data_IF_273337930349
#
_entry.id   IF_273337930349
#
_cell.length_a   1.000
_cell.length_b   1.000
_cell.length_c   1.000
_cell.angle_alpha   90.00
_cell.angle_beta   90.00
_cell.angle_gamma   90.00
#
_symmetry.space_group_name_H-M   'P 1'
#
loop_
_entity.id
_entity.type
_entity.pdbx_description
1 polymer ?
#
# COMPACT_ATOMS: atom_id res chain seq x y z
N UNK A 1 52.94 -55.28 -28.70
CA UNK A 1 53.27 -54.31 -27.92
C UNK A 1 52.59 -53.24 -27.59
N UNK A 2 51.89 -52.88 -26.84
CA UNK A 2 50.62 -51.72 -26.54
C UNK A 2 49.50 -51.12 -27.35
N UNK A 3 48.52 -50.82 -27.17
CA UNK A 3 47.61 -50.37 -27.93
C UNK A 3 47.00 -48.99 -26.45
N UNK A 4 47.64 -48.14 -26.79
CA UNK A 4 47.01 -47.12 -25.71
C UNK A 4 45.47 -46.47 -25.94
N UNK A 5 44.59 -47.30 -24.96
CA UNK A 5 43.10 -46.26 -25.03
C UNK A 5 43.47 -45.05 -24.55
N UNK A 6 42.62 -44.07 -25.47
CA UNK A 6 42.34 -42.73 -25.56
C UNK A 6 41.10 -42.67 -24.43
N UNK A 7 41.11 -41.89 -23.19
CA UNK A 7 39.39 -41.91 -22.98
C UNK A 7 39.85 -40.71 -22.96
N UNK A 8 38.91 -39.58 -23.87
CA UNK A 8 38.13 -38.09 -23.48
C UNK A 8 37.61 -37.52 -22.83
N UNK A 9 37.39 -37.02 -21.89
CA UNK A 9 36.64 -36.28 -20.76
C UNK A 9 36.00 -35.21 -21.55
N UNK A 10 34.84 -35.47 -21.57
CA UNK A 10 33.69 -34.13 -22.40
C UNK A 10 33.49 -33.85 -21.09
N UNK A 11 34.44 -32.14 -20.59
CA UNK A 11 33.51 -31.25 -19.61
C UNK A 11 32.84 -30.72 -20.05
N UNK A 12 31.43 -30.69 -20.34
CA UNK A 12 30.10 -29.59 -20.49
C UNK A 12 29.94 -28.99 -19.56
N UNK A 13 30.52 -27.34 -19.86
CA UNK A 13 30.27 -25.97 -19.16
C UNK A 13 28.88 -25.57 -19.38
N UNK A 14 28.35 -26.10 -17.81
CA UNK A 14 26.35 -25.78 -17.88
C UNK A 14 26.89 -24.04 -17.38
N UNK A 15 26.73 -23.45 -18.29
CA UNK A 15 26.19 -22.10 -17.87
C UNK A 15 24.91 -21.83 -17.54
N UNK A 16 25.21 -21.59 -16.17
CA UNK A 16 23.75 -21.16 -15.41
C UNK A 16 23.20 -19.49 -15.43
N UNK A 17 22.33 -19.48 -15.97
CA UNK A 17 22.12 -17.85 -15.78
C UNK A 17 21.97 -17.64 -14.22
N UNK A 18 22.80 -16.68 -14.31
CA UNK A 18 22.54 -15.58 -12.83
C UNK A 18 21.65 -14.72 -13.15
N UNK A 19 20.25 -15.16 -12.27
CA UNK A 19 19.69 -14.22 -11.90
C UNK A 19 19.70 -13.00 -10.84
N UNK A 20 19.38 -12.29 -11.69
CA UNK A 20 20.23 -10.78 -11.23
C UNK A 20 18.54 -10.19 -10.50
N UNK A 21 18.29 -10.76 -9.16
CA UNK A 21 16.71 -9.82 -8.29
C UNK A 21 17.22 -8.51 -8.06
N UNK A 22 16.31 -7.98 -8.42
CA UNK A 22 16.52 -6.33 -8.01
C UNK A 22 16.51 -6.14 -6.38
N UNK A 23 17.47 -6.20 -5.78
CA UNK A 23 16.98 -5.44 -4.60
C UNK A 23 15.82 -4.90 -4.24
N UNK A 24 14.88 -5.27 -3.40
CA UNK A 24 13.74 -4.23 -3.18
C UNK A 24 14.20 -4.38 -1.27
N UNK A 25 14.18 -2.61 -0.98
CA UNK A 25 13.75 -3.15 0.52
C UNK A 25 12.73 -2.48 0.50
N UNK A 26 11.81 -2.69 1.66
CA UNK A 26 10.22 -2.92 2.26
C UNK A 26 10.54 -2.46 4.15
N UNK A 27 8.87 -2.04 3.88
CA UNK A 27 8.76 -2.24 5.86
C UNK A 27 8.91 -3.72 5.77
N UNK A 28 9.11 -4.48 7.30
CA UNK A 28 9.06 -6.18 7.65
C UNK A 28 8.01 -6.25 7.77
N UNK A 29 6.81 -5.70 7.84
CA UNK A 29 5.48 -6.28 7.44
C UNK A 29 4.66 -4.68 6.09
N UNK A 30 3.24 -5.71 5.91
CA UNK A 30 2.39 -4.57 5.11
C UNK A 30 3.33 -4.60 3.87
N UNK A 31 2.94 -3.57 3.30
CA UNK A 31 3.11 -3.05 2.00
C UNK A 31 3.09 -1.49 1.92
N UNK A 32 3.53 -0.68 0.82
CA UNK A 32 3.70 0.33 0.62
C UNK A 32 3.65 0.63 -0.64
N UNK A 33 2.34 1.55 -0.85
CA UNK A 33 2.21 1.92 -2.70
C UNK A 33 2.40 2.86 -2.91
N UNK A 34 3.63 3.26 -3.59
CA UNK A 34 3.62 4.91 -3.46
C UNK A 34 3.69 5.68 -5.03
N UNK A 35 2.23 6.49 -4.95
CA UNK A 35 1.63 6.73 -6.52
C UNK A 35 2.03 8.30 -6.30
N UNK A 36 3.15 8.30 -7.65
CA UNK A 36 3.55 10.05 -8.21
C UNK A 36 2.63 10.90 -8.47
N UNK A 37 1.37 10.07 -8.25
CA UNK A 37 0.03 11.96 -8.58
C UNK A 37 -0.59 11.29 -9.94
N UNK A 38 -2.11 11.97 -10.45
CA UNK A 38 -2.45 11.69 -11.72
C UNK A 38 -3.20 10.15 -11.73
N UNK A 39 -3.17 8.94 -10.52
CA UNK A 39 -3.53 7.78 -11.03
C UNK A 39 -4.40 7.49 -11.57
N UNK A 40 -4.30 6.87 -12.55
CA UNK A 40 -5.74 6.48 -13.48
C UNK A 40 -5.70 4.95 -13.62
N UNK A 41 -4.52 4.42 -13.54
CA UNK A 41 -4.50 3.00 -13.90
C UNK A 41 -5.18 1.91 -13.01
N UNK A 42 -5.80 1.36 -13.27
CA UNK A 42 -7.22 0.25 -12.51
C UNK A 42 -6.10 -0.60 -12.25
N UNK A 43 -5.09 -0.88 -12.60
CA UNK A 43 -4.27 -2.05 -12.00
C UNK A 43 -3.57 -1.58 -10.88
N UNK A 44 -3.13 -0.43 -10.40
CA UNK A 44 -2.50 0.19 -9.22
C UNK A 44 -3.65 -0.08 -8.29
N UNK A 45 -4.90 0.17 -8.42
CA UNK A 45 -6.02 0.00 -7.75
C UNK A 45 -6.34 -1.15 -6.86
N UNK A 46 -6.65 -2.43 -8.37
CA UNK A 46 -6.47 -3.81 -7.86
C UNK A 46 -5.35 -4.12 -7.23
N UNK A 47 -3.90 -3.89 -7.69
CA UNK A 47 -2.64 -4.50 -6.94
C UNK A 47 -2.55 -3.87 -5.13
N UNK A 48 -3.44 -2.91 -5.21
CA UNK A 48 -3.17 -2.34 -3.47
C UNK A 48 -4.89 -3.39 -3.09
N UNK A 49 -5.55 -3.68 -3.59
CA UNK A 49 -6.74 -4.18 -2.83
C UNK A 49 -6.24 -5.72 -2.64
N UNK A 50 -5.55 -6.40 -4.05
CA UNK A 50 -4.48 -7.99 -3.22
C UNK A 50 -3.92 -7.78 -2.09
N UNK A 51 -3.08 -7.02 -1.79
CA UNK A 51 -2.17 -6.36 -1.01
C UNK A 51 -2.92 -5.96 0.21
N UNK A 52 -4.02 -5.06 0.33
CA UNK A 52 -5.20 -5.21 1.60
C UNK A 52 -5.69 -6.27 2.40
N UNK A 53 -5.51 -7.19 1.37
CA UNK A 53 -6.05 -8.86 1.64
C UNK A 53 -7.42 -9.03 0.76
N UNK A 54 -7.80 -8.19 -0.12
CA UNK A 54 -9.11 -8.38 -1.63
C UNK A 54 -10.11 -7.22 -1.63
N UNK A 55 -10.91 -8.04 -2.01
CA UNK A 55 -12.12 -6.74 -2.09
C UNK A 55 -12.57 -6.49 -1.11
N UNK A 56 -13.06 -7.58 -0.12
CA UNK A 56 -13.82 -7.40 1.00
C UNK A 56 -12.76 -6.58 2.37
N UNK A 57 -11.57 -6.71 2.08
CA UNK A 57 -10.97 -6.14 2.94
C UNK A 57 -11.55 -4.42 3.69
N UNK A 58 -11.41 -4.47 5.14
CA UNK A 58 -11.38 -3.22 5.42
C UNK A 58 -10.54 -1.87 5.34
N UNK A 59 -10.74 -1.17 4.45
CA UNK A 59 -10.07 0.05 3.73
C UNK A 59 -10.60 1.30 3.99
N UNK A 60 -9.74 2.08 4.82
CA UNK A 60 -10.08 3.26 5.26
C UNK A 60 -9.13 4.30 3.85
N UNK A 61 -10.38 5.62 3.95
CA UNK A 61 -10.15 6.50 2.65
C UNK A 61 -9.78 8.00 3.60
N UNK A 62 -8.43 8.12 3.27
CA UNK A 62 -8.14 9.76 4.29
C UNK A 62 -8.26 10.54 3.54
N UNK A 63 -9.42 11.20 2.72
CA UNK A 63 -9.12 12.69 1.77
C UNK A 63 -8.84 13.66 2.03
N UNK A 64 -8.41 13.92 3.46
CA UNK A 64 -7.83 15.30 4.09
C UNK A 64 -6.69 16.32 3.05
N UNK A 65 -5.86 15.61 2.18
CA UNK A 65 -5.31 16.25 1.35
C UNK A 65 -5.97 16.98 0.65
N UNK A 66 -7.01 16.72 0.00
CA UNK A 66 -7.74 17.42 -0.82
C UNK A 66 -8.95 19.26 -0.13
N UNK A 67 -8.74 18.99 1.39
CA UNK A 67 -9.17 19.83 2.15
C UNK A 67 -10.10 20.26 1.84
N UNK A 68 -11.46 19.76 1.52
CA UNK A 68 -12.76 19.77 1.95
C UNK A 68 -12.69 20.17 3.40
N UNK A 69 -13.50 21.14 4.00
CA UNK A 69 -13.69 21.15 5.64
C UNK A 69 -14.58 19.87 6.29
N UNK A 70 -15.08 19.23 5.45
CA UNK A 70 -15.74 17.84 5.76
C UNK A 70 -16.06 17.21 4.35
N UNK A 71 -15.67 15.44 5.08
CA UNK A 71 -15.93 14.88 3.68
C UNK A 71 -16.85 13.43 4.66
N UNK A 72 -17.89 13.08 3.93
CA UNK A 72 -19.33 12.23 4.31
C UNK A 72 -19.06 10.93 3.34
N UNK A 73 -19.29 9.65 4.32
CA UNK A 73 -19.12 7.79 3.65
C UNK A 73 -19.26 7.75 1.91
N UNK A 74 -20.23 8.85 1.44
CA UNK A 74 -20.37 8.87 0.30
C UNK A 74 -19.66 9.76 -0.81
N UNK A 75 -18.31 10.24 -0.24
CA UNK A 75 -17.28 10.79 -0.75
C UNK A 75 -16.92 10.28 -1.96
N UNK A 76 -17.06 11.18 -3.47
CA UNK A 76 -16.97 10.63 -4.65
C UNK A 76 -15.43 9.64 -5.11
N UNK A 77 -15.01 10.19 -4.27
CA UNK A 77 -13.49 9.50 -4.98
C UNK A 77 -13.39 8.06 -4.40
N UNK A 78 -14.60 7.35 -3.49
CA UNK A 78 -14.62 6.21 -3.89
C UNK A 78 -15.58 5.27 -4.49
N UNK A 79 -15.94 6.10 -5.42
CA UNK A 79 -16.62 5.53 -6.52
C UNK A 79 -15.59 4.70 -7.43
N UNK A 80 -14.23 4.91 -7.64
CA UNK A 80 -13.69 3.98 -8.60
C UNK A 80 -12.73 2.93 -7.85
N UNK A 81 -12.95 2.95 -6.44
CA UNK A 81 -12.38 1.49 -5.43
C UNK A 81 -13.94 0.72 -5.75
N UNK A 82 -15.09 0.94 -5.70
CA UNK A 82 -16.08 0.09 -6.11
C UNK A 82 -16.21 -0.15 -6.91
N UNK A 83 -15.94 0.26 -8.07
CA UNK A 83 -15.30 0.01 -9.65
C UNK A 83 -14.75 -1.33 -9.60
N UNK A 84 -13.69 -0.85 -8.64
CA UNK A 84 -12.75 -2.20 -8.84
C UNK A 84 -12.93 -3.76 -7.85
N UNK A 85 -14.29 -3.47 -7.41
CA UNK A 85 -15.21 -4.25 -6.36
C UNK A 85 -14.70 -4.14 -5.16
N UNK A 86 -14.59 -3.27 -4.70
CA UNK A 86 -14.26 -3.06 -2.93
C UNK A 86 -15.56 -2.64 -2.93
N UNK A 87 -15.92 -3.28 -1.25
CA UNK A 87 -16.68 -3.51 -0.35
C UNK A 87 -16.75 -3.08 0.81
N UNK A 88 -15.97 -2.94 1.55
CA UNK A 88 -15.86 -2.26 2.94
C UNK A 88 -14.37 -1.17 3.02
N UNK A 89 -15.36 -0.40 2.35
CA UNK A 89 -14.53 1.25 2.16
C UNK A 89 -14.90 2.33 3.94
N UNK A 90 -14.73 2.70 4.13
CA UNK A 90 -14.60 3.78 5.29
C UNK A 90 -13.60 4.90 4.78
N UNK A 91 -14.72 6.00 5.12
CA UNK A 91 -13.62 7.67 4.84
C UNK A 91 -13.48 7.81 6.41
N UNK A 92 -12.19 8.57 6.32
CA UNK A 92 -11.69 9.01 7.71
C UNK A 92 -11.26 10.43 7.73
N UNK A 93 -12.01 11.09 8.14
CA UNK A 93 -11.52 12.58 7.91
C UNK A 93 -11.24 13.78 9.78
N UNK A 94 -10.23 14.43 9.43
CA UNK A 94 -10.46 15.41 11.04
C UNK A 94 -9.58 16.62 10.57
N UNK A 95 -9.94 17.66 10.88
CA UNK A 95 -8.81 19.20 11.23
C UNK A 95 -8.63 18.98 12.27
N UNK A 96 -9.22 18.62 13.34
CA UNK A 96 -8.98 18.72 14.94
C UNK A 96 -8.17 17.63 14.97
N UNK A 97 -6.81 18.45 15.78
CA UNK A 97 -5.82 17.24 16.18
C UNK A 97 -6.18 16.80 17.82
N UNK A 98 -7.10 17.19 18.16
CA UNK A 98 -7.00 16.63 19.48
C UNK A 98 -8.46 15.51 19.40
N UNK A 99 -9.05 15.22 18.07
CA UNK A 99 -10.26 14.26 17.18
C UNK A 99 -9.34 13.10 17.17
N UNK A 100 -8.23 13.72 16.32
CA UNK A 100 -6.92 12.55 15.46
C UNK A 100 -6.29 12.28 16.34
N UNK A 101 -6.18 12.51 17.60
CA UNK A 101 -5.07 11.66 18.58
C UNK A 101 -6.58 10.74 19.91
N UNK A 102 -7.83 10.99 19.59
CA UNK A 102 -9.09 10.00 20.14
C UNK A 102 -8.58 8.78 19.55
N UNK A 103 -8.81 7.75 20.74
CA UNK A 103 -9.27 6.29 20.71
C UNK A 103 -10.51 6.30 19.68
N UNK A 104 -11.87 7.05 19.69
CA UNK A 104 -12.94 6.48 18.97
C UNK A 104 -12.26 7.07 17.66
N UNK A 105 -11.86 8.13 17.07
CA UNK A 105 -11.29 8.50 15.44
C UNK A 105 -10.50 7.54 14.55
N UNK A 106 -9.43 6.57 15.51
CA UNK A 106 -8.56 5.77 15.24
C UNK A 106 -9.06 4.52 15.05
N UNK A 107 -10.33 4.04 15.30
CA UNK A 107 -10.94 2.74 15.56
C UNK A 107 -11.18 1.90 14.26
N UNK A 108 -11.41 2.58 13.42
CA UNK A 108 -11.59 2.37 11.81
C UNK A 108 -9.84 1.92 11.46
N UNK A 109 -8.72 3.07 11.87
CA UNK A 109 -7.79 2.58 11.30
C UNK A 109 -7.32 1.18 12.39
N UNK A 110 -7.48 0.44 13.61
CA UNK A 110 -7.21 -0.97 14.34
C UNK A 110 -7.43 -1.84 13.62
N UNK A 111 -8.68 -1.81 13.29
CA UNK A 111 -9.25 -2.54 11.90
C UNK A 111 -8.91 -2.64 10.73
N UNK A 112 -8.49 -1.77 10.12
CA UNK A 112 -8.18 -1.81 8.55
C UNK A 112 -7.02 -2.66 8.15
N UNK A 113 -6.77 -3.01 6.99
CA UNK A 113 -5.97 -3.71 6.40
C UNK A 113 -5.19 -3.31 5.13
N UNK A 114 -6.18 -1.83 4.80
CA UNK A 114 -5.31 -0.94 3.72
C UNK A 114 -5.93 0.56 4.00
N UNK A 115 -4.89 1.41 4.04
CA UNK A 115 -5.47 2.52 4.07
C UNK A 115 -4.75 3.12 2.78
N UNK A 116 -5.72 4.60 2.46
CA UNK A 116 -5.39 4.90 1.29
C UNK A 116 -5.32 6.90 1.39
N UNK A 117 -4.68 7.49 0.97
CA UNK A 117 -4.40 9.14 0.48
C UNK A 117 -4.62 9.06 -0.59
N UNK A 118 -6.00 9.61 -0.51
CA UNK A 118 -6.08 10.49 -2.14
C UNK A 118 -5.29 11.69 -2.45
N UNK A 119 -4.74 12.52 -3.34
CA UNK A 119 -3.98 13.19 -3.67
C UNK A 119 -4.68 14.50 -3.10
N UNK A 120 -3.62 15.91 -3.16
CA UNK A 120 -3.83 17.14 -2.28
C UNK A 120 -2.95 17.53 -2.03
N UNK A 121 -3.18 18.36 -0.70
CA UNK A 121 -1.84 19.62 -0.68
C UNK A 121 -1.47 18.70 1.01
N UNK A 122 -0.19 18.05 0.30
CA UNK A 122 0.35 16.73 1.82
C UNK A 122 0.14 17.29 3.09
N UNK A 123 0.76 18.78 3.30
CA UNK A 123 1.09 19.62 4.55
C UNK A 123 -0.20 19.04 5.25
N UNK A 124 -1.43 19.24 4.74
CA UNK A 124 -2.26 19.13 5.32
C UNK A 124 -2.64 17.77 6.14
N UNK A 125 -2.40 16.45 5.58
CA UNK A 125 -2.54 15.76 6.43
C UNK A 125 -0.93 15.69 7.55
N UNK A 126 -0.03 15.98 7.65
CA UNK A 126 0.84 16.43 8.97
C UNK A 126 0.29 17.50 10.05
N UNK A 127 -0.42 18.67 9.00
CA UNK A 127 -1.58 19.22 10.24
C UNK A 127 -1.85 18.69 10.82
N UNK A 128 -3.27 17.76 10.05
CA UNK A 128 -3.82 16.92 11.11
C UNK A 128 -3.32 15.72 11.96
N UNK A 129 -2.83 15.58 11.71
CA UNK A 129 -2.46 13.88 11.79
C UNK A 129 -0.32 13.37 12.33
N UNK A 130 0.47 14.37 12.38
CA UNK A 130 1.36 14.33 12.47
C UNK A 130 1.91 13.87 14.22
N UNK A 131 2.33 13.83 14.80
CA UNK A 131 2.55 13.17 16.20
C UNK A 131 0.89 13.04 17.56
N UNK A 132 0.49 12.41 16.24
CA UNK A 132 -0.99 11.64 17.25
C UNK A 132 -1.42 10.65 17.24
N UNK A 133 -1.90 10.07 17.77
CA UNK A 133 -2.29 8.29 17.74
C UNK A 133 -2.89 8.07 16.14
N UNK A 134 -3.35 8.79 15.06
CA UNK A 134 -3.75 8.59 13.61
C UNK A 134 -2.43 8.03 13.45
N UNK A 135 -1.24 8.87 13.62
CA UNK A 135 -0.02 8.58 12.65
C UNK A 135 0.83 7.34 13.26
N UNK A 136 0.55 6.78 14.46
CA UNK A 136 0.98 5.57 15.39
C UNK A 136 0.12 4.60 14.38
N UNK A 137 -0.62 4.56 14.91
CA UNK A 137 -1.56 3.44 13.98
C UNK A 137 -1.13 3.31 12.42
N UNK A 138 -1.32 4.09 11.61
CA UNK A 138 -0.71 4.25 10.76
C UNK A 138 0.29 3.49 10.35
N UNK A 139 1.24 3.81 11.14
CA UNK A 139 2.51 3.06 11.26
C UNK A 139 2.47 1.44 11.39
N UNK A 140 1.46 1.28 12.45
CA UNK A 140 1.06 -0.12 12.93
C UNK A 140 0.63 -1.28 11.95
N UNK A 141 0.25 -0.61 10.95
CA UNK A 141 0.24 -1.28 9.42
C UNK A 141 1.12 -1.90 8.97
N UNK A 142 2.54 -1.41 9.03
CA UNK A 142 3.94 -1.77 8.51
C UNK A 142 4.63 -2.41 9.74
#
# INVERSE_FOLDING_TARGET
MCRIARFALAVTLFSMPVQIDAQTTGPSNGSLVIVGGAMRDPGIMQRFLDLAGGKDAPIVVIPTAGGEDDYDQFYSGLRAWREQGATNLTVLHTNDRSEADSDEFIQSIREATGVWFPGGRQWRLADSYLDTKTERELRNLL
#
